data_IF_619631845084
#
_entry.id   IF_619631845084
#
_cell.length_a   1.000
_cell.length_b   1.000
_cell.length_c   1.000
_cell.angle_alpha   90.00
_cell.angle_beta   90.00
_cell.angle_gamma   90.00
#
_symmetry.space_group_name_H-M   'P 1'
#
loop_
_entity.id
_entity.type
_entity.pdbx_description
1 polymer ?
#
# COMPACT_ATOMS: atom_id res chain seq x y z
N UNK A 1 -17.58 -0.85 1.82
CA UNK A 1 -16.70 0.37 1.61
C UNK A 1 -17.32 0.51 0.01
N UNK A 2 -16.77 1.90 -0.68
CA UNK A 2 -17.10 1.83 -1.91
C UNK A 2 -15.96 3.33 -2.12
N UNK A 3 -15.25 3.24 -3.38
CA UNK A 3 -14.67 4.43 -4.23
C UNK A 3 -13.15 4.52 -3.58
N UNK A 4 -12.37 3.03 -2.71
CA UNK A 4 -11.14 2.45 -2.43
C UNK A 4 -10.20 2.97 -3.99
N UNK A 5 -9.44 4.30 -3.73
CA UNK A 5 -8.39 4.39 -4.79
C UNK A 5 -7.89 3.08 -5.01
N UNK A 6 -7.03 2.41 -4.98
CA UNK A 6 -6.68 1.11 -5.34
C UNK A 6 -6.34 -0.30 -4.14
N UNK A 7 -7.71 -0.86 -3.59
CA UNK A 7 -7.18 -1.79 -2.85
C UNK A 7 -6.44 -2.40 -2.80
N UNK A 8 -5.79 -3.28 -2.58
CA UNK A 8 -4.67 -4.31 -2.95
C UNK A 8 -4.53 -5.31 -1.23
N UNK A 9 -3.27 -5.13 -0.64
CA UNK A 9 -3.54 -6.08 0.66
C UNK A 9 -4.54 -6.06 1.27
N UNK A 10 -5.86 -7.27 2.23
CA UNK A 10 -6.56 -7.15 2.78
C UNK A 10 -6.06 -8.17 4.24
N UNK A 11 -6.23 -8.11 5.76
CA UNK A 11 -6.25 -9.35 6.76
C UNK A 11 -7.21 -8.78 7.62
N UNK A 12 -7.65 -10.05 8.46
CA UNK A 12 -8.21 -10.37 9.48
C UNK A 12 -7.52 -9.78 10.82
N UNK A 13 -8.26 -9.10 11.72
CA UNK A 13 -7.51 -8.69 13.17
C UNK A 13 -7.67 -9.88 14.15
N UNK A 14 -6.92 -10.29 14.91
CA UNK A 14 -6.44 -11.70 15.68
C UNK A 14 -7.62 -12.08 16.43
N UNK A 15 -8.11 -10.62 17.13
CA UNK A 15 -10.06 -10.55 17.77
C UNK A 15 -11.14 -10.57 16.75
N UNK A 16 -10.96 -10.38 15.31
CA UNK A 16 -11.86 -10.57 14.16
C UNK A 16 -12.82 -9.18 14.59
N UNK A 17 -12.55 -8.25 14.63
CA UNK A 17 -12.76 -6.71 15.21
C UNK A 17 -13.23 -6.20 14.01
N UNK A 18 -12.04 -6.07 13.11
CA UNK A 18 -11.94 -4.97 11.86
C UNK A 18 -10.97 -6.03 11.27
N UNK A 19 -11.03 -5.61 9.89
CA UNK A 19 -9.85 -5.58 8.64
C UNK A 19 -9.29 -4.84 8.77
N UNK A 20 -7.90 -5.25 8.27
CA UNK A 20 -6.76 -4.29 7.96
C UNK A 20 -6.60 -4.11 6.75
N UNK A 21 -7.06 -2.98 5.44
CA UNK A 21 -6.47 -3.13 3.90
C UNK A 21 -5.34 -1.97 3.75
N UNK A 22 -5.31 -1.78 2.52
CA UNK A 22 -4.08 -1.34 2.11
C UNK A 22 -4.38 -0.86 0.58
N UNK A 23 -4.23 0.42 0.93
CA UNK A 23 -4.56 1.29 -0.86
C UNK A 23 -3.30 1.85 -1.05
N UNK A 24 -3.13 1.38 -2.36
CA UNK A 24 -1.51 1.02 -3.14
C UNK A 24 -1.04 2.69 -3.22
N UNK A 25 -1.92 3.44 -4.22
CA UNK A 25 -1.25 4.78 -4.82
C UNK A 25 -1.36 5.82 -3.73
N UNK A 26 -2.03 5.84 -2.54
CA UNK A 26 -2.05 6.57 -1.31
C UNK A 26 -1.37 6.34 -0.46
N UNK A 27 -1.14 5.59 -0.20
CA UNK A 27 0.15 4.78 0.41
C UNK A 27 0.15 5.05 1.99
N UNK A 28 -1.13 3.84 2.19
CA UNK A 28 -2.20 4.14 3.18
C UNK A 28 -2.58 2.80 3.56
N UNK A 29 -2.89 2.02 5.19
CA UNK A 29 -3.61 0.79 5.36
C UNK A 29 -4.84 1.84 6.13
N UNK A 30 -5.73 0.66 6.60
CA UNK A 30 -6.84 1.53 7.16
C UNK A 30 -7.35 0.54 8.00
N UNK A 31 -8.32 0.74 9.43
CA UNK A 31 -9.04 -0.76 9.87
C UNK A 31 -10.59 -0.29 9.39
N UNK A 32 -11.13 -1.29 9.09
CA UNK A 32 -12.55 -0.90 8.67
C UNK A 32 -13.13 -2.18 10.15
N UNK A 33 -14.20 -1.42 11.17
CA UNK A 33 -14.20 -2.16 12.19
C UNK A 33 -15.83 -2.67 11.32
N UNK A 34 -16.14 -4.31 11.57
CA UNK A 34 -17.25 -4.64 11.17
C UNK A 34 -18.35 -4.44 11.49
N UNK A 35 -19.01 -4.17 12.59
CA UNK A 35 -19.59 -4.05 13.53
C UNK A 35 -20.44 -2.89 13.51
N UNK A 36 -18.76 -1.75 13.14
CA UNK A 36 -19.46 -0.30 13.30
C UNK A 36 -20.12 0.28 11.89
N UNK A 37 -19.51 -0.49 10.96
CA UNK A 37 -19.00 -0.30 9.25
C UNK A 37 -18.46 1.08 9.47
N UNK A 38 -17.08 1.47 10.32
CA UNK A 38 -16.56 2.17 10.33
C UNK A 38 -15.30 2.27 9.72
N UNK A 39 -14.42 3.15 9.68
CA UNK A 39 -13.35 3.22 8.89
C UNK A 39 -12.19 4.28 9.65
N UNK A 40 -10.96 3.73 9.91
CA UNK A 40 -10.03 4.51 10.81
C UNK A 40 -8.49 4.15 10.06
N UNK A 41 -7.92 5.28 9.89
CA UNK A 41 -6.50 5.08 9.78
C UNK A 41 -5.92 4.40 10.59
N UNK A 42 -5.14 3.47 10.05
CA UNK A 42 -4.39 2.28 10.48
C UNK A 42 -2.69 2.81 10.48
N UNK A 43 -2.21 3.20 9.32
CA UNK A 43 -0.51 3.89 8.99
C UNK A 43 -0.84 4.41 7.74
N UNK A 44 -0.20 5.51 7.74
CA UNK A 44 -0.36 6.15 6.38
C UNK A 44 1.36 6.94 6.16
N UNK A 45 1.70 7.39 4.89
CA UNK A 45 2.56 8.06 4.66
C UNK A 45 3.31 6.60 4.75
N UNK A 46 3.44 6.07 4.35
CA UNK A 46 4.32 5.08 3.96
C UNK A 46 5.22 5.29 3.03
N UNK A 47 6.13 4.76 3.42
CA UNK A 47 7.83 5.08 1.92
C UNK A 47 7.77 4.72 1.07
N UNK A 48 7.04 3.42 0.56
CA UNK A 48 6.87 2.28 0.08
C UNK A 48 5.41 2.56 -0.24
N UNK A 49 5.09 1.68 -1.71
CA UNK A 49 3.72 1.68 -2.14
C UNK A 49 3.26 0.21 -1.42
N UNK A 50 2.18 0.47 -0.58
CA UNK A 50 1.95 -1.26 0.06
C UNK A 50 1.29 -2.10 -0.56
N UNK A 51 1.43 -3.54 -1.08
CA UNK A 51 0.75 -4.13 -1.82
C UNK A 51 0.03 -5.22 -0.61
N UNK A 52 0.52 -6.08 -0.54
CA UNK A 52 0.19 -7.52 0.46
C UNK A 52 0.49 -6.95 1.87
N UNK A 53 -0.55 -7.35 2.83
CA UNK A 53 -0.35 -7.39 3.97
C UNK A 53 -0.89 -8.62 5.14
N UNK A 54 0.15 -9.17 6.07
CA UNK A 54 -0.80 -10.70 6.78
C UNK A 54 0.01 -10.03 8.22
N UNK A 55 -0.84 -10.82 9.18
CA UNK A 55 -0.72 -11.05 10.53
C UNK A 55 0.16 -12.30 10.43
N UNK A 56 1.20 -12.15 11.18
CA UNK A 56 2.15 -13.11 11.81
C UNK A 56 1.77 -14.06 12.79
N UNK A 57 0.85 -13.95 13.49
CA UNK A 57 0.66 -14.93 14.68
C UNK A 57 1.35 -14.62 15.73
N UNK A 58 2.41 -13.40 15.91
CA UNK A 58 2.50 -12.65 17.34
C UNK A 58 2.52 -11.40 16.97
N UNK A 59 1.05 -11.06 17.25
CA UNK A 59 0.79 -9.69 17.14
C UNK A 59 1.44 -8.66 16.53
N UNK A 60 1.37 -9.18 15.82
CA UNK A 60 2.43 -7.75 14.63
C UNK A 60 2.09 -8.14 12.77
N UNK A 61 2.01 -7.03 11.64
CA UNK A 61 1.44 -7.27 10.47
C UNK A 61 3.02 -7.17 9.57
N UNK A 62 2.78 -8.05 9.10
CA UNK A 62 3.76 -7.42 7.61
C UNK A 62 3.58 -6.60 6.66
N UNK A 63 3.90 -5.38 5.90
CA UNK A 63 3.38 -5.19 5.27
C UNK A 63 4.55 -4.90 3.59
N UNK A 64 4.36 -5.72 2.57
CA UNK A 64 5.21 -5.82 1.28
C UNK A 64 5.27 -4.42 0.83
N UNK A 65 6.12 -3.71 0.15
CA UNK A 65 6.29 -3.16 -0.19
C UNK A 65 7.45 -3.24 -1.50
N UNK A 66 7.01 -3.52 -3.33
CA UNK A 66 7.22 -3.79 -4.19
C UNK A 66 8.30 -2.78 -4.55
N UNK A 67 8.36 -1.42 -4.02
CA UNK A 67 9.26 -0.23 -4.57
C UNK A 67 8.88 0.60 -3.79
N UNK A 68 9.84 1.65 -3.20
CA UNK A 68 9.80 2.85 -2.79
C UNK A 68 9.14 4.04 -3.73
N UNK A 69 8.78 4.94 -2.92
CA UNK A 69 8.35 6.06 -3.24
C UNK A 69 9.46 6.74 -4.19
N UNK A 70 9.41 7.03 -5.33
CA UNK A 70 9.96 7.45 -6.75
C UNK A 70 9.78 8.35 -7.28
N UNK A 71 10.85 9.66 -7.82
CA UNK A 71 10.25 10.85 -8.21
C UNK A 71 10.06 10.88 -9.65
N UNK A 72 10.33 10.44 -9.70
CA UNK A 72 9.29 9.53 -11.42
C UNK A 72 7.71 9.05 -11.33
N UNK A 73 7.44 8.23 -10.44
CA UNK A 73 6.34 7.50 -10.05
C UNK A 73 5.65 8.62 -9.84
N UNK A 74 6.14 9.63 -8.79
CA UNK A 74 5.48 10.80 -8.07
C UNK A 74 4.35 11.65 -9.73
N UNK A 75 5.78 11.83 -10.77
CA UNK A 75 5.44 13.07 -11.52
C UNK A 75 4.29 12.25 -12.53
N UNK A 76 4.89 10.62 -13.02
CA UNK A 76 4.15 9.89 -13.33
C UNK A 76 2.31 10.35 -12.57
N UNK A 77 2.37 10.04 -12.00
CA UNK A 77 0.70 9.95 -11.06
C UNK A 77 0.34 11.62 -10.70
N UNK A 78 0.78 12.12 -11.18
CA UNK A 78 0.44 13.74 -10.77
C UNK A 78 0.17 14.19 -12.60
N UNK A 79 1.15 13.95 -13.43
CA UNK A 79 0.63 14.59 -14.69
C UNK A 79 0.17 13.23 -15.90
N UNK A 80 -0.74 13.20 -16.17
CA UNK A 80 -1.74 11.97 -17.09
C UNK A 80 -0.87 12.09 -18.35
N UNK A 81 -0.32 12.86 -19.11
CA UNK A 81 0.51 12.80 -20.38
C UNK A 81 1.65 12.25 -20.57
N UNK A 82 1.99 11.95 -18.58
CA UNK A 82 3.52 11.46 -18.97
C UNK A 82 3.09 9.72 -18.65
N UNK A 83 2.34 9.31 -17.76
CA UNK A 83 1.87 7.92 -17.90
C UNK A 83 1.78 7.28 -19.06
N UNK A 84 0.86 8.51 -20.48
CA UNK A 84 0.83 7.51 -21.48
C UNK A 84 1.62 7.74 -22.35
N UNK A 85 2.63 9.00 -21.90
CA UNK A 85 3.98 8.56 -23.08
C UNK A 85 4.67 7.19 -22.47
N UNK A 86 4.50 7.20 -21.43
CA UNK A 86 5.97 5.69 -20.92
C UNK A 86 4.92 4.96 -21.37
N UNK A 87 3.87 4.63 -20.77
CA UNK A 87 2.71 3.35 -21.80
C UNK A 87 3.43 3.20 -23.02
N UNK A 88 2.76 4.58 -23.98
CA UNK A 88 3.72 4.06 -25.23
C UNK A 88 4.80 3.20 -25.31
N UNK A 89 5.71 4.34 -24.50
CA UNK A 89 7.69 4.04 -25.19
C UNK A 89 7.42 2.53 -24.64
N UNK A 90 6.94 1.92 -23.80
CA UNK A 90 6.95 0.41 -23.09
C UNK A 90 6.65 -0.07 -24.00
N UNK A 91 5.49 0.03 -25.20
CA UNK A 91 5.11 -0.94 -26.20
C UNK A 91 6.65 -0.94 -27.03
N UNK A 92 7.46 -0.35 -27.13
CA UNK A 92 8.32 -0.40 -28.06
C UNK A 92 9.52 -1.08 -27.39
N UNK A 93 9.79 -1.30 -26.05
CA UNK A 93 10.77 -1.64 -25.12
C UNK A 93 11.25 -1.13 -24.68
N UNK A 94 10.96 -0.15 -24.48
CA UNK A 94 11.67 1.19 -23.27
C UNK A 94 11.33 0.55 -21.89
N UNK A 95 11.99 0.11 -21.15
CA UNK A 95 11.11 -0.24 -19.78
C UNK A 95 11.26 0.55 -18.81
N UNK A 96 10.42 1.16 -18.85
CA UNK A 96 10.30 2.39 -17.50
C UNK A 96 9.86 1.70 -16.34
N UNK A 97 10.19 0.79 -15.63
CA UNK A 97 10.66 0.42 -14.40
C UNK A 97 10.79 1.06 -13.46
N UNK A 98 9.69 1.97 -12.78
CA UNK A 98 9.60 2.85 -12.04
C UNK A 98 9.79 2.41 -9.93
N UNK A 99 10.22 1.38 -10.40
CA UNK A 99 10.19 0.90 -9.17
C UNK A 99 11.70 0.72 -8.83
N UNK A 100 12.37 0.62 -7.97
CA UNK A 100 13.26 0.92 -6.98
C UNK A 100 13.13 0.17 -5.62
N UNK A 101 14.03 -0.42 -4.82
CA UNK A 101 14.14 -0.86 -3.54
C UNK A 101 13.04 -1.48 -3.33
N UNK A 102 12.96 -2.67 -3.42
CA UNK A 102 11.63 -3.63 -2.50
C UNK A 102 11.98 -3.88 -0.87
N UNK A 103 10.74 -3.95 0.09
CA UNK A 103 11.29 -4.36 1.20
C UNK A 103 9.89 -5.13 1.76
N UNK A 104 9.71 -5.08 3.05
CA UNK A 104 8.80 -5.51 4.31
C UNK A 104 8.93 -4.52 5.28
N UNK A 105 7.64 -4.09 5.72
CA UNK A 105 7.58 -2.89 7.08
C UNK A 105 7.04 -3.90 8.13
N UNK A 106 7.48 -4.18 9.25
CA UNK A 106 6.88 -4.86 10.62
C UNK A 106 5.66 -3.46 11.10
N UNK A 107 5.24 -3.73 11.37
CA UNK A 107 3.97 -3.08 12.52
C UNK A 107 3.07 -3.93 13.55
N UNK A 108 3.19 -3.26 14.31
CA UNK A 108 2.19 -3.85 16.01
C UNK A 108 0.67 -4.08 15.54
N UNK A 109 0.09 -4.20 16.34
CA UNK A 109 -1.43 -4.21 15.80
C UNK A 109 -2.58 -2.86 16.23
N UNK A 110 -1.69 -1.56 16.30
CA UNK A 110 -1.98 -0.37 16.28
C UNK A 110 -1.37 0.44 14.85
N UNK A 111 -0.23 -0.43 14.20
CA UNK A 111 0.06 0.00 12.91
C UNK A 111 1.58 1.07 12.71
N UNK A 112 2.06 0.48 14.26
CA UNK A 112 3.00 1.29 14.43
C UNK A 112 4.41 0.26 14.06
N UNK A 113 5.19 1.45 13.34
CA UNK A 113 6.60 0.55 12.81
C UNK A 113 7.50 0.22 13.69
N UNK A 114 8.10 -1.14 14.22
CA UNK A 114 8.22 -1.76 14.76
C UNK A 114 9.75 -2.15 14.49
N UNK A 115 9.74 -2.66 12.89
CA UNK A 115 11.15 -2.66 12.61
C UNK A 115 11.12 -2.88 10.76
N UNK A 116 12.26 -1.81 9.94
CA UNK A 116 12.01 -1.01 8.85
C UNK A 116 13.05 -2.24 7.95
#
# INVERSE_FOLDING_TARGET
>A
LRDLYFANGITMSPDRSHLVFCETPIRRCSKYYISEERVEVFIQGLTGYPDNIRYDGNDHYWIAMPSTVTTLWKLGMKYPFLRKLTAMAAKYGFDPIFMKNAGVLQVDLDGKPIAL
#
